data_IF_250539924249
#
_entry.id   IF_250539924249
#
_cell.length_a   1.000
_cell.length_b   1.000
_cell.length_c   1.000
_cell.angle_alpha   90.00
_cell.angle_beta   90.00
_cell.angle_gamma   90.00
#
_symmetry.space_group_name_H-M   'P 1'
#
loop_
_entity.id
_entity.type
_entity.pdbx_description
1 polymer ?
#
# COMPACT_ATOMS: atom_id res chain seq x y z
N UNK A 1 5.44 0.40 14.82
CA UNK A 1 5.33 -0.87 14.30
C UNK A 1 6.42 -1.88 15.30
N UNK A 2 6.24 -3.11 15.65
CA UNK A 2 7.70 -3.65 16.36
C UNK A 2 8.45 -4.27 15.42
N UNK A 3 9.97 -3.90 15.79
CA UNK A 3 10.86 -3.70 15.12
C UNK A 3 11.28 -5.58 14.59
N UNK A 4 10.64 -6.40 15.55
CA UNK A 4 10.69 -7.82 14.50
C UNK A 4 9.81 -7.91 13.31
N UNK A 5 8.03 -7.43 13.69
CA UNK A 5 7.29 -7.45 12.37
C UNK A 5 7.81 -6.61 11.58
N UNK A 6 8.82 -5.75 11.50
CA UNK A 6 9.39 -4.41 10.34
C UNK A 6 10.20 -5.59 9.95
N UNK A 7 11.36 -6.14 10.41
CA UNK A 7 11.96 -7.05 10.16
C UNK A 7 11.73 -8.13 9.26
N UNK A 8 10.53 -8.56 10.13
CA UNK A 8 10.29 -9.91 8.87
C UNK A 8 9.80 -9.67 7.86
N UNK A 9 9.10 -8.82 7.47
CA UNK A 9 8.08 -8.35 6.25
C UNK A 9 9.13 -7.65 5.19
N UNK A 10 10.32 -7.29 5.63
CA UNK A 10 11.21 -6.99 4.91
C UNK A 10 12.34 -7.84 4.52
N UNK A 11 12.69 -9.03 5.66
CA UNK A 11 13.09 -10.26 4.88
C UNK A 11 11.92 -11.46 4.30
N UNK A 12 10.71 -10.76 3.78
CA UNK A 12 9.73 -11.69 3.12
C UNK A 12 9.84 -10.68 1.64
N UNK A 13 10.45 -9.48 1.88
CA UNK A 13 10.38 -8.98 0.37
C UNK A 13 11.80 -9.09 0.01
N UNK A 14 12.71 -9.57 0.80
CA UNK A 14 14.02 -9.80 -0.02
C UNK A 14 13.72 -11.41 -0.34
N UNK A 15 13.31 -12.21 0.14
CA UNK A 15 12.84 -13.17 -0.53
C UNK A 15 12.09 -13.47 -1.60
N UNK A 16 11.12 -12.85 -1.62
CA UNK A 16 10.37 -13.08 -2.69
C UNK A 16 10.70 -12.03 -4.35
N UNK A 17 11.37 -11.14 -3.92
CA UNK A 17 11.64 -9.81 -5.03
C UNK A 17 13.46 -9.76 -4.78
N UNK A 18 14.04 -9.33 -5.81
CA UNK A 18 16.04 -9.13 -5.99
C UNK A 18 15.42 -7.91 -5.66
N UNK A 19 15.47 -7.24 -4.47
CA UNK A 19 15.76 -6.30 -3.47
C UNK A 19 16.70 -6.40 -2.59
N UNK A 20 17.59 -5.41 -2.61
CA UNK A 20 18.18 -5.61 -1.32
C UNK A 20 17.59 -5.01 0.00
N UNK A 21 17.86 -5.24 1.26
CA UNK A 21 17.14 -4.71 2.96
C UNK A 21 16.88 -2.89 1.99
N UNK A 22 17.49 -1.83 1.79
CA UNK A 22 17.57 -0.50 1.36
C UNK A 22 15.88 -0.85 0.63
N UNK A 23 15.86 -1.46 -0.33
CA UNK A 23 15.10 -1.48 -1.35
C UNK A 23 13.56 -1.65 -1.12
N UNK A 24 13.70 -3.02 -0.18
CA UNK A 24 12.91 -3.84 0.03
C UNK A 24 12.30 -2.65 1.81
N UNK A 25 13.01 -2.01 3.09
CA UNK A 25 12.56 -0.86 3.82
C UNK A 25 11.32 -0.14 2.70
N UNK A 26 12.18 0.71 1.83
CA UNK A 26 11.48 1.88 1.21
C UNK A 26 10.00 1.39 0.45
N UNK A 27 10.59 -0.02 -0.05
CA UNK A 27 8.92 -0.31 -0.73
C UNK A 27 7.64 -0.69 0.49
N UNK A 28 8.23 -1.52 1.64
CA UNK A 28 7.27 -2.41 2.38
C UNK A 28 7.11 -0.36 3.15
N UNK A 29 7.54 0.75 3.47
CA UNK A 29 6.90 1.68 4.28
C UNK A 29 6.12 2.51 3.20
N UNK A 30 6.38 2.48 1.92
CA UNK A 30 5.28 3.05 0.93
C UNK A 30 3.86 2.00 1.37
N UNK A 31 3.98 0.95 1.30
CA UNK A 31 2.79 0.48 1.35
C UNK A 31 1.98 0.46 2.52
N UNK A 32 3.05 0.55 3.54
CA UNK A 32 2.26 0.82 4.97
C UNK A 32 1.66 2.60 4.69
N UNK A 33 2.11 3.69 4.69
CA UNK A 33 1.58 4.98 3.82
C UNK A 33 0.05 4.41 3.51
N UNK A 34 0.47 4.02 2.17
CA UNK A 34 -0.93 3.42 1.56
C UNK A 34 -1.72 3.11 2.46
N UNK A 35 -1.66 1.89 3.21
CA UNK A 35 -2.89 0.96 4.06
C UNK A 35 -3.41 2.35 4.81
N UNK A 36 -2.30 3.13 5.37
CA UNK A 36 -2.94 3.54 6.77
C UNK A 36 -3.55 5.11 6.13
N UNK A 37 -3.14 5.42 4.92
CA UNK A 37 -4.02 6.80 4.52
C UNK A 37 -5.74 5.91 3.69
N UNK A 38 -5.35 4.94 3.43
CA UNK A 38 -6.42 4.13 2.79
C UNK A 38 -7.94 4.49 4.15
N UNK A 39 -7.11 3.54 4.79
CA UNK A 39 -7.96 2.97 6.40
C UNK A 39 -8.55 4.60 6.64
N UNK A 40 -7.65 5.44 6.51
CA UNK A 40 -7.93 6.90 7.62
C UNK A 40 -8.91 7.89 6.47
N UNK A 41 -9.42 7.33 5.42
CA UNK A 41 -10.17 8.21 4.55
C UNK A 41 -11.26 6.91 3.81
N UNK A 42 -11.08 6.07 4.86
CA UNK A 42 -12.34 4.83 4.92
C UNK A 42 -13.80 5.79 4.48
N UNK A 43 -14.62 5.64 3.85
CA UNK A 43 -16.34 5.88 2.73
C UNK A 43 -15.91 7.12 2.16
N UNK A 44 -14.65 7.99 2.30
CA UNK A 44 -14.78 9.32 1.33
C UNK A 44 -14.65 9.03 -0.40
N UNK A 45 -14.57 7.41 -0.42
CA UNK A 45 -14.78 6.89 -1.83
C UNK A 45 -13.42 7.69 -2.42
N UNK A 46 -12.45 7.98 -2.53
CA UNK A 46 -11.26 8.90 -3.14
C UNK A 46 -10.74 7.72 -4.38
N UNK A 47 -10.99 6.55 -4.74
CA UNK A 47 -10.31 6.03 -5.76
C UNK A 47 -9.02 6.14 -5.41
N UNK A 48 -8.24 5.99 -4.23
CA UNK A 48 -6.55 4.99 -4.03
C UNK A 48 -6.25 4.44 -4.95
N UNK A 49 -5.17 4.00 -5.48
CA UNK A 49 -4.36 3.52 -6.26
C UNK A 49 -2.54 3.25 -6.20
N UNK A 50 -2.26 2.21 -5.42
CA UNK A 50 -0.66 2.11 -5.47
C UNK A 50 -0.21 2.08 -6.68
N UNK A 51 1.12 2.53 -7.12
CA UNK A 51 1.68 1.92 -8.09
C UNK A 51 2.28 0.51 -8.09
N UNK A 52 2.85 0.17 -8.71
CA UNK A 52 2.86 -1.56 -9.61
C UNK A 52 4.21 -1.25 -8.20
N UNK A 53 4.85 -0.97 -8.08
CA UNK A 53 6.03 -1.15 -7.04
C UNK A 53 5.69 -0.95 -5.25
N UNK A 54 4.82 0.15 -5.07
CA UNK A 54 3.95 0.10 -3.93
C UNK A 54 2.91 -0.89 -3.79
N UNK A 55 2.32 -0.91 -4.62
CA UNK A 55 1.47 -2.57 -4.81
C UNK A 55 2.05 -3.95 -4.01
N UNK A 56 3.30 -4.52 -4.21
CA UNK A 56 4.49 -5.47 -3.88
C UNK A 56 4.35 -4.97 -2.22
N UNK A 57 4.51 -3.75 -1.94
CA UNK A 57 4.63 -3.54 -0.01
C UNK A 57 3.20 -3.82 0.15
N UNK A 58 1.96 -3.06 -0.28
CA UNK A 58 0.78 -3.82 0.30
C UNK A 58 0.28 -4.95 0.25
N UNK A 59 0.55 -5.85 -0.98
CA UNK A 59 0.36 -6.98 -1.14
C UNK A 59 1.43 -7.60 0.30
N UNK A 60 2.71 -7.55 0.44
CA UNK A 60 3.92 -7.83 1.56
C UNK A 60 2.68 -8.24 3.07
N UNK A 61 2.22 -7.12 3.14
CA UNK A 61 1.55 -6.29 4.97
C UNK A 61 0.67 -7.27 4.84
N UNK A 62 -0.55 -7.39 3.21
CA UNK A 62 -1.70 -8.02 3.64
C UNK A 62 -1.77 -9.71 3.54
N UNK A 63 -0.56 -10.12 3.13
CA UNK A 63 0.07 -11.67 2.78
C UNK A 63 -0.03 -12.57 4.62
N UNK A 64 0.75 -11.25 5.37
CA UNK A 64 0.47 -11.31 6.92
C UNK A 64 -0.61 -11.23 7.80
N UNK A 65 -1.27 -12.32 7.02
CA UNK A 65 -3.09 -12.08 7.64
C UNK A 65 -3.52 -11.46 8.95
N UNK A 66 -2.04 -12.21 10.11
CA UNK A 66 -2.54 -11.75 11.43
C UNK A 66 -2.19 -10.25 11.57
N UNK A 67 -0.87 -10.21 11.24
CA UNK A 67 -0.24 -8.92 11.32
C UNK A 67 -1.14 -7.31 10.81
N UNK A 68 -1.82 -7.91 9.56
CA UNK A 68 -2.91 -7.34 8.74
C UNK A 68 -4.51 -7.01 9.19
N UNK A 69 -4.77 -7.80 10.19
CA UNK A 69 -5.86 -8.10 10.89
C UNK A 69 -5.48 -6.97 12.24
N UNK A 70 -4.79 -7.38 12.76
CA UNK A 70 -4.32 -6.38 13.84
C UNK A 70 -3.98 -5.01 13.31
N UNK A 71 -3.51 -4.47 12.45
CA UNK A 71 -3.18 -3.35 11.80
C UNK A 71 -4.78 -2.70 11.80
N UNK A 72 -5.64 -3.26 11.05
CA UNK A 72 -7.29 -3.07 10.48
C UNK A 72 -7.91 -2.83 11.89
N UNK A 73 -7.91 -3.78 12.94
CA UNK A 73 -8.26 -3.41 14.11
C UNK A 73 -7.84 -1.93 14.63
N UNK A 74 -6.97 -1.72 14.87
CA UNK A 74 -6.15 -0.46 15.04
C UNK A 74 -6.48 0.26 14.52
N UNK A 75 -6.17 0.35 13.00
CA UNK A 75 -5.85 1.94 12.54
C UNK A 75 -7.40 1.91 11.65
N UNK A 76 -8.49 1.03 11.54
CA UNK A 76 -9.81 1.07 10.93
C UNK A 76 -10.86 0.55 11.20
N UNK A 77 -11.05 1.32 13.01
CA UNK A 77 -12.11 0.87 13.44
C UNK A 77 -12.56 -0.60 13.65
N UNK A 78 -12.11 -1.19 13.82
CA UNK A 78 -12.06 -2.96 13.47
C UNK A 78 -12.28 -3.32 12.70
N UNK A 79 -12.71 -2.54 11.37
CA UNK A 79 -13.00 -2.90 10.08
C UNK A 79 -11.82 -3.29 9.49
N UNK A 80 -12.14 -4.32 8.78
CA UNK A 80 -11.00 -5.36 7.70
C UNK A 80 -11.42 -4.92 6.49
N UNK A 81 -10.07 -3.98 5.87
CA UNK A 81 -10.10 -2.98 4.93
C UNK A 81 -10.06 -4.44 3.85
N UNK A 82 -10.92 -4.53 2.38
CA UNK A 82 -10.47 -5.86 2.00
C UNK A 82 -9.86 -5.30 0.49
N UNK A 83 -9.16 -6.25 0.02
CA UNK A 83 -8.34 -6.61 -1.04
C UNK A 83 -9.37 -7.34 -2.07
N UNK A 84 -9.69 -5.76 -3.45
CA UNK A 84 -10.31 -6.45 -3.96
C UNK A 84 -9.84 -6.03 -5.40
N UNK A 85 -9.15 -7.22 -5.99
CA UNK A 85 -8.15 -6.66 -6.95
C UNK A 85 -9.29 -6.55 -8.62
N UNK A 86 -8.69 -6.00 -9.87
CA UNK A 86 -9.31 -6.22 -10.85
C UNK A 86 -8.73 -6.51 -11.78
N UNK A 87 -9.13 -7.62 -13.04
CA UNK A 87 -8.03 -8.05 -14.14
C UNK A 87 -7.62 -6.48 -14.69
N UNK A 88 -8.16 -5.42 -14.86
CA UNK A 88 -7.90 -4.42 -15.53
C UNK A 88 -6.67 -3.24 -15.16
N UNK A 89 -5.72 -3.27 -15.42
CA UNK A 89 -4.63 -1.93 -15.10
C UNK A 89 -5.89 -0.79 -15.27
N UNK A 90 -5.66 0.06 -14.37
CA UNK A 90 -6.06 1.81 -14.58
C UNK A 90 -4.71 2.57 -14.91
N UNK A 91 -5.01 3.62 -16.06
CA UNK A 91 -3.96 4.74 -16.33
C UNK A 91 -5.24 6.23 -16.12
N UNK A 92 -5.78 6.74 -15.28
CA UNK A 92 -6.40 7.69 -15.28
C UNK A 92 -5.59 8.87 -13.92
N UNK A 93 -4.10 8.60 -14.08
CA UNK A 93 -3.71 9.43 -12.64
C UNK A 93 -3.82 8.87 -11.74
N UNK A 94 -4.68 7.70 -11.09
CA UNK A 94 -5.15 7.67 -9.47
C UNK A 94 -3.71 7.63 -8.97
N UNK A 95 -2.65 7.00 -9.23
CA UNK A 95 -1.51 6.88 -8.94
C UNK A 95 -1.15 8.25 -8.11
N UNK A 96 -0.76 8.64 -9.09
CA UNK A 96 -0.13 10.29 -8.53
C UNK A 96 -1.12 11.04 -7.57
N UNK A 97 -2.38 10.93 -7.51
CA UNK A 97 -3.06 11.72 -6.74
C UNK A 97 -3.09 10.88 -5.36
N UNK A 98 -3.11 9.86 -5.58
CA UNK A 98 -3.04 8.78 -4.12
C UNK A 98 -1.19 8.82 -3.41
N UNK A 99 -0.24 9.20 -4.15
CA UNK A 99 0.55 10.29 -3.97
C UNK A 99 0.86 11.43 -3.14
N UNK A 100 0.26 12.04 -3.96
CA UNK A 100 -0.20 13.67 -3.09
C UNK A 100 -1.31 13.43 -1.85
N UNK A 101 -2.36 12.37 -1.80
CA UNK A 101 -2.70 12.22 -0.77
C UNK A 101 -2.00 11.92 0.96
N UNK A 102 -1.05 11.02 0.33
CA UNK A 102 -0.37 10.43 1.61
C UNK A 102 0.67 11.43 2.01
N UNK A 103 0.67 12.04 0.82
CA UNK A 103 2.00 13.63 1.54
C UNK A 103 0.92 14.21 2.50
N UNK A 104 -0.71 15.03 1.84
CA UNK A 104 -1.33 15.70 2.53
C UNK A 104 -1.80 14.82 3.68
N UNK A 105 -2.01 13.57 4.16
CA UNK A 105 -1.14 13.01 5.27
C UNK A 105 -0.60 12.98 6.57
N UNK A 106 0.53 13.58 5.78
CA UNK A 106 2.19 13.99 6.68
C UNK A 106 3.08 12.84 6.48
N UNK A 107 2.75 11.72 5.50
CA UNK A 107 3.87 10.97 5.03
C UNK A 107 4.81 10.97 4.51
N UNK A 108 5.82 10.64 4.68
CA UNK A 108 6.83 10.72 3.87
C UNK A 108 6.77 10.67 1.72
N UNK A 109 6.53 10.64 1.17
CA UNK A 109 6.67 9.97 -0.12
C UNK A 109 8.26 10.05 -0.60
N UNK A 110 8.30 8.80 -1.02
CA UNK A 110 9.53 8.31 -2.30
C UNK A 110 8.90 8.52 -3.60
N UNK A 111 8.65 9.27 -3.80
CA UNK A 111 8.13 9.75 -5.27
C UNK A 111 8.77 8.96 -6.21
N UNK A 112 10.37 8.39 -6.82
CA UNK A 112 10.56 7.18 -7.72
C UNK A 112 9.98 5.87 -7.60
N UNK A 113 9.52 5.57 -5.88
CA UNK A 113 8.26 4.37 -6.02
C UNK A 113 7.01 4.44 -6.11
N UNK A 114 6.87 5.79 -6.87
CA UNK A 114 5.49 6.55 -6.94
C UNK A 114 4.95 6.59 -8.26
N UNK A 115 6.17 7.07 -9.00
CA UNK A 115 6.35 7.72 -10.61
C UNK A 115 6.73 6.49 -11.57
N UNK A 116 6.15 4.96 -11.38
CA UNK A 116 5.60 4.03 -12.48
C UNK A 116 5.29 4.43 -13.50
N UNK A 117 6.30 4.01 -14.63
CA UNK A 117 6.29 4.72 -16.07
C UNK A 117 5.50 3.12 -16.53
N UNK A 118 5.23 2.10 -15.77
CA UNK A 118 4.82 0.98 -16.81
C UNK A 118 3.09 0.69 -15.86
N UNK A 119 1.95 0.71 -16.26
CA UNK A 119 0.63 0.49 -16.36
C UNK A 119 0.11 0.08 -14.87
N UNK A 120 -0.88 1.05 -14.08
CA UNK A 120 -1.05 0.99 -12.57
C UNK A 120 -2.05 -0.24 -12.32
N UNK A 121 -1.87 -0.86 -11.13
CA UNK A 121 -2.34 -2.27 -10.36
C UNK A 121 -4.00 -1.87 -10.50
N UNK A 122 -4.48 -2.69 -10.93
CA UNK A 122 -5.98 -2.73 -10.91
C UNK A 122 -7.18 -2.91 -9.80
N UNK A 123 -7.45 -1.57 -9.36
CA UNK A 123 -8.64 -1.06 -8.25
C UNK A 123 -9.59 -0.79 -8.81
N UNK A 124 -10.77 -1.19 -8.28
CA UNK A 124 -12.33 -0.87 -8.44
C UNK A 124 -12.84 0.52 -8.42
N UNK A 125 -13.19 1.16 -9.49
CA UNK A 125 -13.29 2.94 -9.03
C UNK A 125 -14.32 3.24 -8.24
N UNK A 126 -14.43 4.51 -7.33
CA UNK A 126 -14.69 4.23 -6.31
C UNK A 126 -15.48 3.32 -4.69
N UNK A 127 -14.25 2.04 -5.24
CA UNK A 127 -14.51 1.51 -4.08
C UNK A 127 -13.57 1.84 -2.81
N UNK A 128 -13.92 1.59 -1.60
CA UNK A 128 -12.73 1.66 -0.41
C UNK A 128 -12.11 0.40 -0.46
N UNK A 129 -11.70 -0.12 -1.62
CA UNK A 129 -11.15 -1.41 -2.23
C UNK A 129 -9.05 -0.94 -2.27
N UNK A 130 -8.78 -1.84 -1.43
CA UNK A 130 -6.98 -1.83 -2.39
C UNK A 130 -7.08 -2.75 -3.55
#
# INVERSE_FOLDING_TARGET
MPAALWNKQVGLLMRDYPYDSITAARVLGQGYAYLLTAMNHRGDRLGLAPSSLVDIGVHTVILDTVAYAELCDRFNDGHFLHHVPEIDFKDDGSVMKTAHRIAADGWEVDLPLWQDAAKCSPCHPGSDSH
#
